data_IF_967465994896
#
_entry.id   IF_967465994896
#
_cell.length_a   1.000
_cell.length_b   1.000
_cell.length_c   1.000
_cell.angle_alpha   90.00
_cell.angle_beta   90.00
_cell.angle_gamma   90.00
#
_symmetry.space_group_name_H-M   'P 1'
#
loop_
_entity.id
_entity.type
_entity.pdbx_description
1 polymer ?
#
# COMPACT_ATOMS: atom_id res chain seq x y z
N UNK A 1 -1.94 -8.15 5.22
CA UNK A 1 -2.30 -7.31 6.60
C UNK A 1 -1.32 -6.30 7.63
N UNK A 2 0.34 -6.66 7.36
CA UNK A 2 0.59 -5.71 7.62
C UNK A 2 0.65 -4.16 7.36
N UNK A 3 0.32 -3.69 5.86
CA UNK A 3 -0.26 -2.14 5.46
C UNK A 3 -1.02 -2.36 6.49
N UNK A 4 -1.96 -3.44 6.60
CA UNK A 4 -3.52 -2.92 7.90
C UNK A 4 -3.46 -2.99 9.09
N UNK A 5 -2.30 -3.47 9.52
CA UNK A 5 -2.61 -2.95 10.98
C UNK A 5 -1.30 -1.89 11.16
N UNK A 6 -0.30 -1.99 10.19
CA UNK A 6 0.37 -0.17 10.09
C UNK A 6 -0.72 0.87 10.42
N UNK A 7 -1.39 0.74 9.19
CA UNK A 7 -1.98 2.09 9.22
C UNK A 7 -3.52 2.35 9.46
N UNK A 8 -4.07 1.04 10.01
CA UNK A 8 -5.17 1.28 10.09
C UNK A 8 -6.56 1.59 9.07
N UNK A 9 -6.11 0.69 7.61
CA UNK A 9 -7.08 0.58 6.64
C UNK A 9 -7.25 -0.81 6.01
N UNK A 10 -8.07 -0.58 5.13
CA UNK A 10 -8.77 -2.07 4.78
C UNK A 10 -7.95 -1.62 3.17
N UNK A 11 -7.26 -3.76 3.28
CA UNK A 11 -6.77 -3.83 1.75
C UNK A 11 -7.70 -4.06 0.97
N UNK A 12 -8.46 -4.08 -0.30
CA UNK A 12 -8.96 -4.66 -1.43
C UNK A 12 -8.30 -5.59 -1.98
N UNK A 13 -7.16 -5.44 -2.40
CA UNK A 13 -6.43 -6.35 -3.56
C UNK A 13 -4.68 -5.67 -3.72
N UNK A 14 -3.84 -7.06 -3.29
CA UNK A 14 -2.66 -6.60 -3.25
C UNK A 14 -2.23 -7.42 -4.64
N UNK A 15 -1.65 -6.47 -5.51
CA UNK A 15 -1.05 -7.25 -6.88
C UNK A 15 0.60 -7.09 -6.56
N UNK A 16 1.65 -7.93 -6.76
CA UNK A 16 3.16 -7.85 -6.70
C UNK A 16 3.89 -8.33 -7.65
N UNK A 17 4.71 -7.25 -8.15
CA UNK A 17 5.95 -8.13 -9.13
C UNK A 17 7.24 -7.89 -8.62
N UNK A 18 7.99 -8.84 -9.26
CA UNK A 18 9.47 -8.59 -8.64
C UNK A 18 9.74 -7.67 -10.01
N UNK A 19 11.03 -6.92 -9.55
CA UNK A 19 11.51 -5.80 -10.67
C UNK A 19 12.80 -6.62 -10.71
N UNK A 20 13.36 -6.02 -12.07
CA UNK A 20 14.67 -6.55 -12.70
C UNK A 20 15.90 -6.94 -11.58
N UNK A 21 15.59 -5.96 -10.52
CA UNK A 21 16.79 -5.86 -9.53
C UNK A 21 16.96 -7.03 -8.43
N UNK A 22 15.39 -7.64 -8.62
CA UNK A 22 15.51 -9.43 -7.69
C UNK A 22 14.44 -8.45 -6.76
N UNK A 23 13.81 -7.27 -6.48
CA UNK A 23 13.34 -6.81 -5.47
C UNK A 23 11.69 -6.88 -5.59
N UNK A 24 10.79 -7.23 -4.83
CA UNK A 24 8.87 -7.59 -5.24
C UNK A 24 8.79 -5.63 -4.73
N UNK A 25 8.01 -5.17 -5.93
CA UNK A 25 7.09 -4.41 -5.72
C UNK A 25 5.43 -4.57 -5.43
N UNK A 26 5.23 -3.69 -4.58
CA UNK A 26 3.60 -4.32 -4.30
C UNK A 26 2.92 -3.11 -4.90
N UNK A 27 1.96 -3.39 -5.43
CA UNK A 27 0.45 -2.31 -5.66
C UNK A 27 -0.07 -3.11 -4.52
N UNK A 28 -0.99 -2.02 -4.12
CA UNK A 28 -1.66 -2.40 -3.22
C UNK A 28 -3.13 -1.02 -3.44
N UNK A 29 -4.46 -2.22 -3.64
CA UNK A 29 -5.16 -1.13 -3.62
C UNK A 29 -6.19 -1.40 -2.20
N UNK A 30 -6.31 0.15 -1.59
CA UNK A 30 -7.53 0.06 -0.66
C UNK A 30 -8.96 0.71 -0.89
N UNK A 31 -9.53 -0.14 0.18
CA UNK A 31 -10.89 0.04 0.36
C UNK A 31 -11.39 1.69 -0.51
N UNK A 32 -12.12 1.87 -0.98
CA UNK A 32 -12.57 3.11 -1.41
C UNK A 32 -13.10 4.24 -0.27
N UNK A 33 -13.76 3.33 0.53
CA UNK A 33 -13.50 4.63 2.03
C UNK A 33 -12.05 5.17 2.52
N UNK A 34 -11.08 4.41 2.04
CA UNK A 34 -9.43 5.24 2.80
C UNK A 34 -8.70 5.99 1.30
N UNK A 35 -8.61 7.05 1.68
CA UNK A 35 -7.34 7.63 0.61
C UNK A 35 -5.99 7.64 0.74
N UNK A 36 -5.84 7.13 -0.76
CA UNK A 36 -3.68 6.88 -0.99
C UNK A 36 -3.38 8.23 -0.37
N UNK A 37 -3.90 9.53 -0.21
CA UNK A 37 -3.09 10.47 -0.34
C UNK A 37 -2.90 10.33 1.40
N UNK A 38 -3.62 10.16 2.11
CA UNK A 38 -3.33 10.31 3.70
C UNK A 38 -2.27 9.61 3.87
N UNK A 39 -2.48 8.29 3.63
CA UNK A 39 -1.35 6.89 4.01
C UNK A 39 -0.31 7.76 2.85
N UNK A 40 -0.05 8.05 1.98
CA UNK A 40 1.48 8.78 1.48
C UNK A 40 1.71 9.50 2.35
N UNK A 41 0.62 11.10 3.18
CA UNK A 41 1.47 11.86 3.95
C UNK A 41 2.09 11.26 5.28
N UNK A 42 1.34 10.14 5.85
CA UNK A 42 1.63 9.17 6.85
C UNK A 42 3.06 8.31 6.62
N UNK A 43 3.17 7.74 5.33
CA UNK A 43 4.90 7.99 5.42
C UNK A 43 5.94 8.68 4.68
N UNK A 44 5.24 10.12 4.44
CA UNK A 44 6.65 11.20 4.19
C UNK A 44 6.79 11.17 2.79
N UNK A 45 5.55 10.66 1.93
CA UNK A 45 6.70 10.44 0.27
C UNK A 45 5.68 11.39 -0.35
N UNK A 46 4.93 12.67 0.09
CA UNK A 46 4.41 13.22 -0.64
C UNK A 46 4.59 15.03 -0.63
#
# INVERSE_FOLDING_TARGET
RAVEELYDVKVEKVNVTITPKGRKKAFVKLHPEYKATDVAIKLGIL
#
